data_IF_529472604063
#
_entry.id   IF_529472604063
#
_cell.length_a   1.000
_cell.length_b   1.000
_cell.length_c   1.000
_cell.angle_alpha   90.00
_cell.angle_beta   90.00
_cell.angle_gamma   90.00
#
_symmetry.space_group_name_H-M   'P 1'
#
loop_
_entity.id
_entity.type
_entity.pdbx_description
1 polymer ?
#
# COMPACT_ATOMS: atom_id res chain seq x y z
N UNK A 1 -7.26 4.23 -12.70
CA UNK A 1 -6.60 4.38 -11.12
C UNK A 1 -5.44 3.41 -11.20
N UNK A 2 -4.30 3.92 -10.77
CA UNK A 2 -3.29 2.93 -10.91
C UNK A 2 -2.41 2.49 -8.61
N UNK A 3 -2.46 1.49 -8.45
CA UNK A 3 -1.91 0.76 -7.73
C UNK A 3 -0.85 1.11 -7.60
N UNK A 4 0.62 1.82 -7.54
CA UNK A 4 2.11 1.38 -7.35
C UNK A 4 2.49 1.56 -6.02
N UNK A 5 2.88 0.65 -5.62
CA UNK A 5 3.57 0.33 -4.07
C UNK A 5 4.94 0.29 -4.32
N UNK A 6 5.56 1.58 -4.59
CA UNK A 6 6.14 2.11 -4.63
C UNK A 6 6.99 3.69 -3.90
N UNK A 7 6.20 3.61 -2.66
CA UNK A 7 6.88 4.61 -1.87
C UNK A 7 8.07 4.77 -0.91
N UNK A 8 8.87 4.70 -1.71
CA UNK A 8 10.55 5.61 -1.38
C UNK A 8 11.26 3.81 -0.76
N UNK A 9 11.54 3.20 -2.06
CA UNK A 9 13.07 2.68 -2.10
C UNK A 9 14.11 4.21 -2.33
N UNK A 10 14.35 5.03 -1.36
CA UNK A 10 14.87 6.14 -1.68
C UNK A 10 16.59 5.91 -2.31
N UNK A 11 17.14 6.59 -3.36
CA UNK A 11 18.25 6.43 -3.91
C UNK A 11 19.67 6.71 -3.43
N UNK A 12 19.56 6.56 -1.48
CA UNK A 12 20.67 6.43 -1.16
C UNK A 12 21.85 5.15 -0.70
N UNK A 13 22.98 5.15 -0.98
CA UNK A 13 23.88 4.51 -1.09
C UNK A 13 23.47 3.55 0.84
N UNK A 14 24.02 2.19 0.92
CA UNK A 14 23.81 1.75 2.36
C UNK A 14 24.97 2.39 3.18
N UNK A 15 26.08 3.22 2.39
CA UNK A 15 26.68 3.79 3.52
C UNK A 15 26.80 5.44 3.67
N UNK A 16 25.30 5.89 3.01
CA UNK A 16 24.28 7.28 3.76
C UNK A 16 24.47 7.38 4.76
N UNK A 17 24.55 7.94 6.18
CA UNK A 17 24.32 7.92 6.88
C UNK A 17 22.73 8.22 7.33
N UNK A 18 22.05 7.97 8.82
CA UNK A 18 20.60 7.57 8.84
C UNK A 18 20.36 8.93 8.69
N UNK A 19 19.24 9.35 7.50
CA UNK A 19 18.48 10.56 7.80
C UNK A 19 17.19 10.31 8.45
N UNK A 20 16.77 11.53 8.70
CA UNK A 20 15.26 11.76 8.92
C UNK A 20 14.44 12.54 7.33
N UNK A 21 14.68 11.54 6.69
CA UNK A 21 13.66 12.38 5.61
C UNK A 21 12.17 11.81 5.82
N UNK A 22 11.41 13.12 5.28
CA UNK A 22 9.50 13.20 5.04
C UNK A 22 10.08 12.77 3.79
N UNK A 23 8.54 12.16 3.43
CA UNK A 23 8.31 11.51 1.60
C UNK A 23 6.96 12.61 1.64
N UNK A 24 7.16 13.11 0.58
CA UNK A 24 5.43 13.68 0.23
C UNK A 24 5.86 13.28 -1.10
N UNK A 25 4.04 13.45 -2.23
CA UNK A 25 3.58 13.02 -3.32
C UNK A 25 4.49 13.69 -4.56
N UNK A 26 5.26 14.71 -3.73
CA UNK A 26 6.08 15.61 -4.96
C UNK A 26 7.89 14.83 -5.81
N UNK A 27 8.23 13.49 -4.16
CA UNK A 27 8.87 12.66 -4.22
C UNK A 27 8.56 11.88 -5.41
N UNK A 28 10.03 11.74 -6.26
CA UNK A 28 10.47 10.73 -7.57
C UNK A 28 11.61 10.44 -7.17
N UNK A 29 11.62 8.74 -7.25
CA UNK A 29 12.54 8.15 -7.00
C UNK A 29 13.50 7.94 -8.37
N UNK A 30 14.56 7.57 -8.89
CA UNK A 30 15.21 7.14 -9.92
C UNK A 30 15.44 5.90 -10.18
N UNK A 31 15.20 5.01 -11.03
CA UNK A 31 14.91 3.48 -11.25
C UNK A 31 16.88 3.43 -11.30
N UNK A 32 17.55 2.36 -9.83
CA UNK A 32 18.66 2.24 -9.69
C UNK A 32 19.30 1.31 -11.15
N UNK A 33 18.27 0.40 -11.35
CA UNK A 33 19.13 -0.67 -12.76
C UNK A 33 19.50 -1.91 -11.33
N UNK A 34 19.85 -1.60 -10.59
CA UNK A 34 20.30 -3.27 -9.76
C UNK A 34 19.08 -4.01 -9.41
N UNK A 35 19.62 -5.57 -9.64
CA UNK A 35 19.08 -6.75 -9.63
C UNK A 35 17.74 -6.98 -8.01
N UNK A 36 18.73 -6.38 -7.05
CA UNK A 36 18.51 -5.66 -5.44
C UNK A 36 17.04 -5.10 -5.39
N UNK A 37 16.52 -4.04 -6.10
CA UNK A 37 16.15 -3.51 -6.71
C UNK A 37 14.90 -3.06 -7.77
N UNK A 38 15.57 -4.79 -8.56
CA UNK A 38 13.85 -4.96 -9.44
C UNK A 38 12.71 -4.57 -8.87
N UNK A 39 11.92 -5.15 -7.92
CA UNK A 39 10.76 -4.69 -7.27
C UNK A 39 10.59 -3.10 -7.20
N UNK A 40 11.27 -2.70 -6.40
CA UNK A 40 10.96 -1.10 -6.56
C UNK A 40 10.73 -0.16 -7.48
N UNK A 41 12.48 -0.74 -8.36
CA UNK A 41 12.29 -0.11 -9.90
C UNK A 41 11.25 -0.09 -10.97
N UNK A 42 10.92 -1.85 -11.19
CA UNK A 42 9.17 -1.96 -11.36
C UNK A 42 8.53 -1.43 -11.23
N UNK A 43 8.16 -1.20 -10.11
CA UNK A 43 6.74 -0.29 -9.36
C UNK A 43 7.07 1.19 -9.98
N UNK A 44 8.42 1.71 -9.95
CA UNK A 44 8.40 3.34 -10.28
C UNK A 44 8.59 3.82 -11.93
N UNK A 45 9.13 2.47 -13.06
CA UNK A 45 8.72 2.32 -14.32
C UNK A 45 7.51 2.48 -14.63
N UNK A 46 6.63 1.23 -14.23
CA UNK A 46 4.90 1.08 -14.10
C UNK A 46 4.41 2.78 -13.92
N UNK A 47 4.41 2.58 -12.60
CA UNK A 47 3.92 4.33 -12.54
C UNK A 47 4.45 5.55 -13.51
N UNK A 48 5.17 5.84 -14.22
CA UNK A 48 5.98 6.59 -14.84
C UNK A 48 4.81 6.18 -16.21
N UNK A 49 5.51 4.83 -16.66
CA UNK A 49 4.50 4.30 -18.16
C UNK A 49 2.57 4.35 -18.13
N UNK A 50 2.30 4.53 -16.78
CA UNK A 50 0.87 4.68 -16.59
C UNK A 50 0.63 6.43 -16.59
N UNK A 51 1.43 7.30 -16.45
CA UNK A 51 1.65 8.65 -16.67
C UNK A 51 1.61 8.95 -18.06
N UNK A 52 2.33 8.44 -18.42
CA UNK A 52 2.72 8.85 -20.07
C UNK A 52 1.50 8.52 -20.90
N UNK A 53 1.13 7.03 -20.52
CA UNK A 53 -0.46 6.63 -21.03
C UNK A 53 -1.79 7.70 -20.84
N UNK A 54 -2.08 8.13 -19.73
CA UNK A 54 -2.73 9.10 -19.24
C UNK A 54 -2.84 10.52 -19.96
N UNK A 55 -1.75 10.64 -19.93
CA UNK A 55 -1.07 11.89 -21.06
C UNK A 55 -1.47 11.54 -22.40
N UNK A 56 -1.19 10.59 -23.23
CA UNK A 56 -1.38 10.28 -24.41
C UNK A 56 -2.88 10.17 -24.75
N UNK A 57 -3.21 9.62 -23.82
CA UNK A 57 -5.09 9.14 -24.19
C UNK A 57 -6.13 10.27 -23.71
N UNK A 58 -5.97 11.10 -22.64
CA UNK A 58 -6.57 12.47 -21.70
C UNK A 58 -7.49 11.54 -20.91
N UNK A 59 -6.92 10.14 -20.72
CA UNK A 59 -7.76 9.32 -19.35
C UNK A 59 -7.40 10.08 -18.13
N UNK A 60 -8.71 10.38 -17.18
CA UNK A 60 -8.14 10.91 -15.77
C UNK A 60 -7.34 9.63 -14.82
N UNK A 61 -6.17 10.09 -14.39
CA UNK A 61 -5.18 8.92 -13.75
C UNK A 61 -5.13 9.74 -12.37
N UNK A 62 -5.62 8.41 -11.38
CA UNK A 62 -5.08 8.83 -10.27
C UNK A 62 -3.96 7.49 -9.66
N UNK A 63 -2.82 8.09 -8.85
CA UNK A 63 -2.11 6.91 -8.47
C UNK A 63 -1.68 7.38 -6.71
N UNK A 64 -2.51 6.05 -6.60
CA UNK A 64 -2.39 5.67 -4.97
C UNK A 64 -1.54 4.68 -4.61
N UNK A 65 -0.09 5.25 -3.59
CA UNK A 65 1.13 4.58 -3.15
C UNK A 65 0.78 4.40 -1.57
N UNK A 66 0.74 2.81 -1.53
CA UNK A 66 0.77 2.55 -0.17
C UNK A 66 1.64 2.27 0.21
N UNK A 67 2.69 2.43 1.68
CA UNK A 67 3.11 2.37 2.70
C UNK A 67 3.10 0.52 3.06
N UNK A 68 3.65 0.06 4.05
CA UNK A 68 3.55 -0.77 4.19
C UNK A 68 2.40 -1.73 4.97
N UNK A 69 2.13 -2.37 3.85
CA UNK A 69 0.02 -2.53 4.57
C UNK A 69 0.16 -3.86 5.10
N UNK A 70 -0.73 -3.80 6.08
CA UNK A 70 -0.71 -4.64 7.01
C UNK A 70 -2.32 -4.80 6.97
N UNK A 71 -3.33 -5.58 8.34
CA UNK A 71 -4.93 -5.96 8.14
C UNK A 71 -4.88 -7.09 8.17
N UNK A 72 -6.43 -7.47 8.22
CA UNK A 72 -7.18 -8.57 8.42
C UNK A 72 -6.93 -9.36 6.83
N UNK A 73 -6.31 -10.20 6.58
CA UNK A 73 -6.47 -10.54 5.58
C UNK A 73 -7.34 -11.33 4.67
N UNK A 74 -7.73 -11.01 3.57
CA UNK A 74 -8.70 -11.87 2.67
C UNK A 74 -8.44 -13.08 2.05
N UNK A 75 -8.75 -14.15 2.01
CA UNK A 75 -8.94 -15.44 1.84
C UNK A 75 -7.46 -16.36 2.01
N UNK A 76 -7.18 -16.89 1.67
CA UNK A 76 -5.91 -18.79 2.36
C UNK A 76 -4.78 -17.42 2.80
N UNK A 77 -4.21 -17.81 3.97
CA UNK A 77 -3.21 -17.38 4.93
C UNK A 77 -1.73 -17.75 3.99
N UNK A 78 -1.43 -18.33 2.98
CA UNK A 78 -0.68 -18.36 2.00
C UNK A 78 0.52 -17.47 0.92
N UNK A 79 -0.50 -16.49 1.32
CA UNK A 79 0.10 -15.27 0.30
C UNK A 79 1.02 -14.55 0.48
N UNK A 80 2.19 -14.79 0.20
CA UNK A 80 3.35 -13.98 0.59
C UNK A 80 3.42 -12.78 0.09
N UNK A 81 4.17 -11.77 0.59
CA UNK A 81 3.99 -10.19 0.36
C UNK A 81 4.33 -9.56 2.18
N UNK A 82 4.21 -8.66 2.24
CA UNK A 82 4.39 -8.12 3.62
C UNK A 82 3.63 -8.63 4.51
N UNK A 83 2.60 -9.26 4.97
CA UNK A 83 2.27 -10.06 5.82
C UNK A 83 3.30 -11.11 6.54
N UNK A 84 4.52 -11.78 5.63
CA UNK A 84 5.45 -12.31 6.06
C UNK A 84 6.43 -11.83 7.16
N UNK A 85 6.49 -11.00 7.34
CA UNK A 85 7.24 -10.49 8.09
C UNK A 85 6.79 -10.52 9.35
N UNK A 86 5.41 -10.11 9.70
CA UNK A 86 4.84 -10.53 10.84
C UNK A 86 4.72 -11.91 11.30
N UNK A 87 4.04 -12.96 10.13
CA UNK A 87 3.85 -14.29 10.14
C UNK A 87 5.21 -14.54 10.81
N UNK A 88 6.01 -14.70 10.14
CA UNK A 88 7.64 -15.08 10.67
C UNK A 88 8.78 -14.38 12.41
N UNK A 89 7.62 -13.56 12.49
CA UNK A 89 7.99 -12.76 13.79
C UNK A 89 6.84 -13.43 15.28
N UNK A 90 5.93 -13.98 14.51
CA UNK A 90 5.08 -14.49 15.62
C UNK A 90 5.35 -16.42 15.19
N UNK A 91 5.76 -16.63 14.18
CA UNK A 91 5.78 -17.81 14.39
C UNK A 91 7.40 -18.50 14.51
N UNK A 92 8.28 -17.43 15.28
CA UNK A 92 9.71 -16.96 15.80
C UNK A 92 10.59 -17.51 14.60
N UNK A 93 10.36 -17.57 13.26
CA UNK A 93 11.30 -17.30 11.91
C UNK A 93 12.51 -16.70 12.23
N UNK A 94 12.96 -15.41 13.16
CA UNK A 94 13.65 -14.87 13.63
C UNK A 94 14.41 -15.01 14.52
N UNK A 95 15.45 -14.88 14.78
CA UNK A 95 16.03 -15.30 15.81
C UNK A 95 16.29 -13.92 17.18
N UNK A 96 16.34 -12.68 16.14
CA UNK A 96 16.79 -11.36 16.66
C UNK A 96 15.77 -10.58 15.39
N UNK A 97 15.16 -9.38 16.04
CA UNK A 97 15.11 -8.55 15.62
C UNK A 97 16.07 -6.94 14.76
N UNK A 98 16.29 -6.94 13.67
CA UNK A 98 17.21 -6.13 13.11
C UNK A 98 16.63 -4.37 13.43
N UNK A 99 17.44 -3.61 13.49
CA UNK A 99 17.18 -2.47 13.51
C UNK A 99 16.53 -1.36 11.94
N UNK A 100 15.14 -1.76 12.17
CA UNK A 100 14.29 -1.47 10.87
C UNK A 100 13.37 -0.91 11.61
N UNK A 101 12.29 -0.20 10.43
CA UNK A 101 10.74 0.46 10.43
C UNK A 101 10.17 0.54 9.50
N UNK A 102 8.75 0.84 9.38
CA UNK A 102 8.21 1.15 8.20
C UNK A 102 6.97 2.02 8.94
N UNK A 103 6.29 2.71 7.64
CA UNK A 103 4.94 3.46 8.19
C UNK A 103 4.20 2.47 7.68
N UNK A 104 3.34 2.01 8.99
CA UNK A 104 2.12 0.91 8.17
C UNK A 104 1.34 1.71 7.99
N UNK A 105 0.73 0.64 7.54
CA UNK A 105 -1.09 0.93 6.93
C UNK A 105 -1.95 0.36 6.48
N UNK A 106 -2.94 0.23 6.71
CA UNK A 106 -4.14 -0.80 7.40
C UNK A 106 -4.53 -1.01 5.20
N UNK A 107 -4.42 -2.41 5.39
CA UNK A 107 -5.02 -2.88 3.91
C UNK A 107 -6.51 -2.37 3.16
N UNK A 108 -7.64 -1.98 4.50
CA UNK A 108 -8.79 -1.55 4.90
C UNK A 108 -9.12 -0.08 4.37
N UNK A 109 -8.08 0.51 4.95
CA UNK A 109 -8.07 2.15 4.41
C UNK A 109 -7.04 2.23 3.35
N UNK A 110 -6.54 1.29 2.69
CA UNK A 110 -6.14 1.95 1.48
C UNK A 110 -7.24 1.49 0.46
N UNK A 111 -8.17 0.38 0.55
CA UNK A 111 -9.23 -0.26 -0.45
C UNK A 111 -10.28 0.95 -0.28
N UNK A 112 -10.43 1.93 0.85
CA UNK A 112 -11.26 2.75 1.45
C UNK A 112 -10.74 3.90 0.83
N UNK A 113 -9.72 4.48 0.34
CA UNK A 113 -8.46 5.07 -0.55
C UNK A 113 -8.51 5.36 -1.59
N UNK A 114 -8.61 4.06 -2.39
CA UNK A 114 -8.82 3.38 -3.97
C UNK A 114 -10.60 4.47 -4.14
N UNK A 115 -11.60 3.85 -2.90
CA UNK A 115 -12.74 4.21 -3.48
C UNK A 115 -13.06 5.56 -3.38
N UNK A 116 -12.20 6.77 -2.77
CA UNK A 116 -12.33 7.92 -2.45
C UNK A 116 -11.99 8.87 -3.85
N UNK A 117 -10.65 7.94 -4.10
CA UNK A 117 -9.89 8.65 -5.28
C UNK A 117 -10.75 8.11 -6.86
N UNK A 118 -11.14 7.36 -6.48
CA UNK A 118 -12.48 6.81 -8.23
C UNK A 118 -13.48 7.90 -7.84
N UNK A 119 -13.78 8.22 -6.62
CA UNK A 119 -15.33 8.85 -6.46
C UNK A 119 -15.22 10.26 -6.33
N UNK A 120 -14.31 10.91 -6.20
CA UNK A 120 -13.61 12.71 -5.93
C UNK A 120 -13.07 13.00 -7.53
N UNK A 121 -13.51 14.22 -7.97
CA UNK A 121 -12.97 14.80 -8.93
C UNK A 121 -11.85 15.23 -8.77
N UNK A 122 -11.66 15.60 -7.34
CA UNK A 122 -10.52 16.08 -7.01
C UNK A 122 -9.06 15.30 -7.16
N UNK A 123 -9.40 14.36 -7.07
CA UNK A 123 -8.60 13.13 -7.44
C UNK A 123 -7.51 12.97 -8.82
N UNK A 124 -8.28 13.21 -10.07
CA UNK A 124 -7.87 13.47 -10.89
C UNK A 124 -6.46 13.95 -11.09
N UNK A 125 -5.64 13.40 -11.98
CA UNK A 125 -4.04 13.97 -12.12
C UNK A 125 -3.15 13.91 -10.61
N UNK A 126 -3.88 13.27 -9.75
CA UNK A 126 -3.03 13.02 -8.32
C UNK A 126 -2.52 11.72 -8.18
N UNK A 127 -1.80 12.35 -7.27
CA UNK A 127 -0.74 11.24 -6.69
C UNK A 127 -1.34 11.16 -5.13
N UNK A 128 -1.44 10.37 -4.41
CA UNK A 128 -1.62 10.34 -2.94
C UNK A 128 -0.84 8.96 -1.99
N UNK A 129 -0.38 9.38 -1.29
CA UNK A 129 0.28 8.37 -0.19
C UNK A 129 -0.69 7.75 0.35
N UNK A 130 -0.91 6.48 0.39
CA UNK A 130 -1.40 5.48 1.43
C UNK A 130 -1.04 5.13 2.48
N UNK A 131 -0.40 6.21 3.70
CA UNK A 131 0.54 5.72 5.11
C UNK A 131 -0.54 6.40 5.73
N UNK A 132 -0.03 5.83 7.01
CA UNK A 132 -0.01 5.60 8.66
C UNK A 132 0.74 5.84 9.25
N UNK A 133 1.35 5.40 10.65
CA UNK A 133 2.31 5.85 11.29
C UNK A 133 3.66 5.09 11.00
N UNK A 134 4.83 5.20 11.47
CA UNK A 134 5.97 4.79 11.56
C UNK A 134 6.31 3.87 12.75
N UNK A 135 6.35 2.53 12.75
CA UNK A 135 6.81 1.54 13.69
C UNK A 135 8.08 1.22 13.37
N UNK A 136 8.92 1.09 14.41
CA UNK A 136 10.17 0.02 14.58
C UNK A 136 9.81 -0.97 14.75
N UNK A 137 10.71 -2.54 14.64
CA UNK A 137 10.33 -3.57 14.46
C UNK A 137 10.17 -4.17 15.82
N UNK A 138 11.27 -3.83 16.93
CA UNK A 138 10.93 -3.87 18.08
C UNK A 138 10.05 -3.30 18.81
N UNK A 139 9.54 -2.39 18.45
CA UNK A 139 7.93 -2.04 18.79
C UNK A 139 6.69 -2.75 18.19
N UNK A 140 6.69 -3.04 16.57
CA UNK A 140 5.45 -4.50 16.84
C UNK A 140 5.79 -5.60 17.77
N UNK A 141 7.16 -5.64 17.41
CA UNK A 141 7.05 -7.19 18.90
C UNK A 141 6.90 -6.75 20.09
N UNK A 142 7.03 -5.87 20.54
CA UNK A 142 6.73 -5.66 22.02
C UNK A 142 5.37 -5.12 22.39
N UNK A 143 4.76 -4.81 20.81
CA UNK A 143 3.13 -4.49 20.81
C UNK A 143 1.98 -5.91 20.55
N UNK A 144 2.74 -6.97 19.93
CA UNK A 144 2.18 -8.21 19.99
C UNK A 144 2.49 -8.99 21.44
N UNK A 145 3.74 -9.20 21.89
CA UNK A 145 3.56 -9.76 22.80
C UNK A 145 2.66 -8.96 24.04
N UNK A 146 2.38 -7.29 24.49
CA UNK A 146 1.79 -6.99 25.28
C UNK A 146 0.07 -7.31 24.99
N UNK A 147 -0.17 -7.58 23.76
CA UNK A 147 -1.43 -7.74 23.75
C UNK A 147 -1.99 -8.81 22.90
N UNK A 148 -1.05 -9.63 22.85
CA UNK A 148 -1.09 -11.21 22.16
C UNK A 148 -0.42 -12.45 23.05
N UNK A 149 -0.10 -12.61 23.88
CA UNK A 149 0.49 -12.65 25.08
C UNK A 149 1.14 -14.46 24.48
N UNK A 150 -0.49 -15.33 24.01
CA UNK A 150 -0.36 -16.27 24.36
C UNK A 150 -0.01 -16.84 22.33
N UNK A 151 -0.33 -16.24 21.71
CA UNK A 151 0.26 -16.04 20.18
C UNK A 151 1.62 -15.39 20.24
N UNK A 152 1.90 -14.07 21.05
CA UNK A 152 3.79 -14.08 20.51
C UNK A 152 4.64 -14.72 21.53
N UNK A 153 4.51 -15.73 21.96
CA UNK A 153 5.26 -16.65 23.06
C UNK A 153 6.93 -16.90 22.44
N UNK A 154 6.46 -16.49 21.04
CA UNK A 154 7.73 -17.16 19.85
C UNK A 154 8.48 -15.79 19.61
N UNK A 155 7.73 -14.50 19.84
CA UNK A 155 8.09 -13.57 19.28
C UNK A 155 9.53 -13.04 20.21
N UNK A 156 10.67 -12.51 19.22
CA UNK A 156 12.10 -12.09 19.80
C UNK A 156 12.06 -10.58 20.81
N UNK A 157 12.51 -10.76 21.72
CA UNK A 157 12.75 -9.50 22.56
C UNK A 157 13.99 -9.07 21.87
N UNK A 158 15.19 -9.70 21.69
CA UNK A 158 16.66 -9.15 21.83
C UNK A 158 16.48 -8.59 20.37
N UNK A 159 17.77 -7.46 19.77
CA UNK A 159 18.00 -6.84 18.89
C UNK A 159 19.05 -7.52 18.45
N UNK A 160 19.19 -7.38 16.61
CA UNK A 160 20.26 -7.65 16.27
C UNK A 160 20.94 -6.73 15.68
N UNK A 161 22.59 -6.57 16.05
CA UNK A 161 23.25 -5.30 15.87
C UNK A 161 23.39 -5.16 14.29
N UNK A 162 23.23 -4.00 13.72
CA UNK A 162 23.54 -3.53 12.42
C UNK A 162 25.05 -4.31 11.93
N UNK A 163 25.89 -4.33 12.69
CA UNK A 163 26.86 -5.20 11.70
C UNK A 163 26.83 -6.74 11.53
N UNK A 164 25.98 -7.16 12.61
CA UNK A 164 25.82 -8.50 11.92
C UNK A 164 24.42 -8.38 10.86
N UNK A 165 23.95 -7.55 10.79
CA UNK A 165 23.42 -7.45 9.49
C UNK A 165 23.66 -7.28 7.98
N UNK A 166 24.69 -6.21 8.35
CA UNK A 166 26.11 -5.70 7.20
C UNK A 166 26.49 -7.15 6.69
N UNK A 167 26.89 -7.88 7.80
CA UNK A 167 27.92 -8.99 7.46
C UNK A 167 27.42 -9.84 6.73
N UNK A 168 26.22 -10.54 7.53
CA UNK A 168 25.46 -11.55 6.40
C UNK A 168 24.64 -11.20 5.13
N UNK A 169 24.40 -9.76 4.95
CA UNK A 169 24.04 -9.18 3.70
C UNK A 169 25.20 -9.53 2.09
N UNK A 170 25.92 -9.56 2.82
CA UNK A 170 27.31 -10.54 2.09
C UNK A 170 26.92 -11.70 1.16
N UNK A 171 25.88 -12.70 1.72
CA UNK A 171 26.21 -13.82 1.31
C UNK A 171 24.55 -14.18 1.99
N UNK A 172 23.78 -13.43 1.67
CA UNK A 172 21.86 -13.47 2.22
C UNK A 172 21.31 -12.30 1.10
N UNK A 173 20.81 -12.58 0.34
CA UNK A 173 19.87 -11.43 -0.54
C UNK A 173 18.98 -10.91 -0.05
N UNK A 174 18.37 -11.78 0.73
CA UNK A 174 17.15 -11.07 1.50
C UNK A 174 17.85 -10.24 3.23
N UNK A 175 18.71 -10.71 3.63
CA UNK A 175 19.66 -9.39 4.27
C UNK A 175 20.08 -8.69 3.73
N UNK A 176 20.73 -8.73 2.35
CA UNK A 176 21.19 -7.11 1.52
C UNK A 176 19.84 -6.46 1.47
N UNK A 177 18.99 -6.44 1.36
CA UNK A 177 17.34 -6.04 1.15
C UNK A 177 17.03 -4.67 2.03
N UNK A 178 17.83 -5.60 3.12
CA UNK A 178 17.65 -4.79 4.93
C UNK A 178 18.56 -3.98 5.14
N UNK A 179 19.59 -3.88 4.20
CA UNK A 179 20.70 -3.07 4.38
C UNK A 179 20.82 -1.54 4.39
N UNK A 180 20.01 -1.24 3.75
CA UNK A 180 19.77 0.40 2.89
C UNK A 180 18.32 1.16 4.16
N UNK A 181 17.70 0.06 4.96
CA UNK A 181 17.00 0.34 5.89
C UNK A 181 17.33 0.16 7.72
N UNK A 182 18.69 0.08 7.39
CA UNK A 182 19.03 -0.65 9.06
C UNK A 182 19.31 1.06 9.64
N UNK A 183 18.53 1.12 11.27
CA UNK A 183 18.83 2.46 11.63
C UNK A 183 18.79 3.86 11.25
N UNK A 184 17.56 4.02 9.84
CA UNK A 184 17.10 4.88 9.39
C UNK A 184 15.09 5.15 9.82
N UNK A 185 14.92 6.11 10.00
CA UNK A 185 13.45 6.84 10.16
C UNK A 185 12.93 7.61 8.48
N UNK A 186 12.07 6.61 8.20
CA UNK A 186 11.71 7.25 6.78
C UNK A 186 10.25 8.00 7.22
N UNK A 187 9.85 8.83 7.10
CA UNK A 187 8.36 9.53 7.40
C UNK A 187 8.06 9.51 5.82
N UNK A 188 6.14 9.10 6.16
CA UNK A 188 5.71 9.26 4.82
C UNK A 188 4.62 10.19 5.29
N UNK A 189 4.40 11.44 4.56
CA UNK A 189 3.47 12.52 5.24
C UNK A 189 2.06 12.32 4.00
N UNK A 190 1.56 11.99 4.50
CA UNK A 190 -0.13 11.26 3.99
C UNK A 190 -1.08 12.73 4.29
N UNK A 191 -0.86 14.13 4.68
CA UNK A 191 -1.80 14.80 4.67
C UNK A 191 -2.56 15.33 3.72
N UNK A 192 -1.74 15.19 2.04
CA UNK A 192 -2.43 15.56 1.71
C UNK A 192 -3.84 14.67 0.70
N UNK A 193 -3.90 13.39 1.16
CA UNK A 193 -5.13 11.82 0.82
C UNK A 193 -5.78 12.64 2.40
N UNK A 194 -5.85 13.17 2.99
CA UNK A 194 -6.38 14.13 4.28
C UNK A 194 -7.13 15.21 3.87
N UNK A 195 -6.36 15.85 3.63
CA UNK A 195 -7.20 17.47 3.47
C UNK A 195 -7.97 17.10 2.01
N UNK A 196 -7.30 16.72 1.03
CA UNK A 196 -7.95 16.72 -0.25
C UNK A 196 -9.37 15.34 -0.35
N UNK A 197 -9.38 14.35 0.18
CA UNK A 197 -10.21 12.92 -0.04
C UNK A 197 -10.89 12.88 1.47
N UNK A 198 -10.29 13.82 2.38
CA UNK A 198 -10.83 13.22 3.82
C UNK A 198 -10.51 11.91 4.33
N UNK A 199 -9.44 11.02 3.72
CA UNK A 199 -8.99 10.05 3.94
C UNK A 199 -8.64 9.81 5.66
N UNK A 200 -8.86 8.88 6.60
CA UNK A 200 -8.61 8.82 7.59
C UNK A 200 -8.07 7.73 8.08
N UNK A 201 -6.81 7.12 8.33
CA UNK A 201 -6.55 6.07 8.64
C UNK A 201 -6.25 5.47 9.51
N UNK A 202 -7.06 4.32 10.21
CA UNK A 202 -6.77 3.63 11.55
C UNK A 202 -5.62 3.53 12.22
N UNK A 203 -5.67 3.92 13.55
CA UNK A 203 -4.21 3.18 14.38
C UNK A 203 -3.39 2.24 13.86
N UNK A 204 -1.92 2.38 13.33
CA UNK A 204 -1.36 1.27 13.02
C UNK A 204 -1.20 -0.13 14.15
N UNK A 205 -1.56 0.56 15.21
CA UNK A 205 -1.54 -0.54 16.50
C UNK A 205 -2.51 -1.88 15.95
N UNK A 206 -3.76 -1.34 16.23
CA UNK A 206 -4.82 -2.18 15.80
C UNK A 206 -4.48 -2.90 14.33
N UNK A 207 -3.93 -1.94 13.70
CA UNK A 207 -3.65 -3.22 12.14
C UNK A 207 -2.89 -4.08 12.15
N UNK A 208 -1.80 -3.74 13.28
CA UNK A 208 -1.00 -5.10 13.31
C UNK A 208 -1.42 -5.87 14.71
N UNK A 209 -2.44 -5.69 15.35
CA UNK A 209 -3.03 -6.95 16.30
C UNK A 209 -3.74 -7.56 15.08
N UNK A 210 -4.60 -7.04 14.29
CA UNK A 210 -5.38 -7.42 13.33
C UNK A 210 -5.11 -8.65 12.59
N UNK A 211 -4.09 -8.19 12.08
CA UNK A 211 -2.80 -8.94 11.17
C UNK A 211 -2.50 -10.53 11.89
N UNK A 212 -1.90 -10.02 13.19
CA UNK A 212 -1.54 -11.29 13.84
C UNK A 212 -2.95 -12.05 14.27
N UNK A 213 -3.80 -11.54 14.64
CA UNK A 213 -4.90 -12.24 14.78
C UNK A 213 -5.23 -13.55 13.67
N UNK A 214 -5.22 -12.68 11.97
CA UNK A 214 -5.46 -12.85 11.51
C UNK A 214 -4.58 -14.17 10.67
N UNK A 215 -3.24 -14.19 10.95
CA UNK A 215 -2.36 -15.44 11.03
C UNK A 215 -2.48 -16.04 11.87
N UNK A 216 -2.68 -16.31 13.18
CA UNK A 216 -2.84 -17.10 14.03
C UNK A 216 -4.45 -17.90 13.73
N UNK A 217 -5.46 -17.27 13.54
CA UNK A 217 -6.22 -18.11 12.94
C UNK A 217 -6.83 -18.83 12.04
N UNK A 218 -5.75 -18.93 11.08
CA UNK A 218 -5.75 -19.74 10.06
C UNK A 218 -4.70 -20.76 10.89
N UNK A 219 -4.04 -21.15 11.67
CA UNK A 219 -3.37 -21.87 12.23
C UNK A 219 -3.41 -22.93 12.84
N UNK A 220 -4.80 -22.44 13.62
CA UNK A 220 -5.76 -23.42 14.54
C UNK A 220 -6.61 -24.95 13.77
N UNK A 221 -6.26 -25.86 13.79
CA UNK A 221 -7.13 -26.58 13.42
C UNK A 221 -8.67 -26.75 13.84
N UNK A 222 -9.73 -26.58 12.63
CA UNK A 222 -11.19 -26.49 13.25
C UNK A 222 -11.97 -25.44 13.70
N UNK A 223 -12.54 -24.60 13.36
CA UNK A 223 -13.58 -23.68 13.52
C UNK A 223 -13.31 -22.20 12.84
N UNK A 224 -14.22 -21.82 11.90
CA UNK A 224 -14.65 -20.60 11.08
C UNK A 224 -15.13 -20.01 12.25
N UNK A 225 -14.42 -19.18 12.82
CA UNK A 225 -14.95 -18.17 13.36
C UNK A 225 -15.49 -16.86 12.66
N UNK A 226 -16.41 -16.75 12.13
CA UNK A 226 -17.26 -15.74 11.05
C UNK A 226 -16.62 -14.36 11.48
N UNK A 227 -15.82 -13.96 10.65
CA UNK A 227 -15.80 -12.38 10.69
C UNK A 227 -16.73 -11.47 10.55
N UNK A 228 -16.88 -10.37 11.56
CA UNK A 228 -17.99 -9.88 11.71
C UNK A 228 -17.93 -8.79 11.23
N UNK A 229 -18.40 -8.16 9.84
CA UNK A 229 -18.08 -7.28 9.21
C UNK A 229 -19.01 -5.98 10.15
N UNK A 230 -18.39 -5.03 10.78
CA UNK A 230 -19.51 -3.87 11.01
C UNK A 230 -19.61 -2.98 9.72
N UNK A 231 -19.93 -2.83 9.25
CA UNK A 231 -20.85 -1.59 8.31
C UNK A 231 -20.27 -0.47 8.85
N UNK A 232 -19.62 0.61 8.63
CA UNK A 232 -19.48 1.99 9.21
C UNK A 232 -18.88 2.69 7.56
N UNK A 233 -19.19 2.38 6.43
CA UNK A 233 -19.27 3.25 5.53
C UNK A 233 -20.35 4.37 5.52
N UNK A 234 -20.72 5.39 5.74
CA UNK A 234 -21.67 6.63 5.68
C UNK A 234 -21.10 7.70 5.28
N UNK A 235 -21.64 7.41 3.60
CA UNK A 235 -21.04 8.23 2.51
C UNK A 235 -22.18 9.61 2.89
N UNK A 236 -22.34 10.73 3.14
CA UNK A 236 -22.81 11.95 3.05
C UNK A 236 -23.79 12.00 1.82
N UNK A 237 -24.79 12.11 2.08
CA UNK A 237 -25.82 12.39 0.81
C UNK A 237 -26.44 13.38 0.83
N UNK A 238 -26.13 14.28 -0.34
CA UNK A 238 -26.70 15.62 -0.23
C UNK A 238 -28.26 14.99 -0.64
N UNK A 239 -28.99 16.08 -0.12
CA UNK A 239 -30.59 15.77 -0.33
C UNK A 239 -30.85 16.12 -1.94
N UNK A 240 -31.28 15.26 -2.57
CA UNK A 240 -32.14 15.68 -3.79
C UNK A 240 -34.04 15.50 -3.04
N UNK A 241 -34.09 16.66 -3.00
CA UNK A 241 -35.97 17.29 -3.09
C UNK A 241 -36.51 16.79 -4.53
N UNK A 242 -37.59 15.81 -4.64
CA UNK A 242 -37.84 15.61 -5.87
C UNK A 242 -38.85 16.30 -6.52
N UNK A 243 -39.28 16.03 -7.97
CA UNK A 243 -40.46 16.44 -8.72
C UNK A 243 -40.90 15.79 -9.39
N UNK A 244 -42.08 14.66 -9.96
CA UNK A 244 -42.16 14.28 -10.72
C UNK A 244 -43.04 14.65 -11.59
N UNK A 245 -42.40 14.43 -13.01
CA UNK A 245 -43.44 14.82 -13.70
C UNK A 245 -42.88 13.76 -15.55
N UNK A 246 -44.07 13.26 -16.10
CA UNK A 246 -43.47 12.38 -17.53
C UNK A 246 -43.65 13.53 -18.69
N UNK A 247 -42.83 13.56 -19.71
CA UNK A 247 -43.30 14.50 -20.57
C UNK A 247 -42.36 12.89 -22.06
N UNK A 248 -42.93 12.70 -23.30
CA UNK A 248 -42.55 12.08 -24.26
C UNK A 248 -42.27 12.80 -25.30
N UNK A 249 -41.15 12.45 -25.55
CA UNK A 249 -40.99 13.19 -26.74
C UNK A 249 -39.81 12.03 -28.09
N UNK A 250 -40.79 11.87 -29.06
CA UNK A 250 -39.80 10.71 -30.15
C UNK A 250 -38.44 11.47 -30.75
N UNK A 251 -37.59 10.56 -30.91
CA UNK A 251 -36.26 11.10 -31.97
C UNK A 251 -36.50 10.61 -33.16
N UNK A 252 -36.93 11.65 -33.96
CA UNK A 252 -36.68 10.69 -35.61
C UNK A 252 -35.42 10.23 -36.53
N UNK A 253 -35.35 9.84 -36.45
CA UNK A 253 -34.91 9.21 -38.36
C UNK A 253 -33.33 9.27 -38.26
N UNK A 254 -32.35 8.28 -37.76
CA UNK A 254 -31.50 8.28 -38.43
C UNK A 254 -31.27 6.97 -40.00
N UNK A 255 -31.59 7.67 -40.76
CA UNK A 255 -31.62 6.96 -41.84
C UNK A 255 -29.91 6.91 -42.59
N UNK A 256 -29.43 5.82 -42.51
CA UNK A 256 -27.92 5.48 -43.59
C UNK A 256 -27.88 5.73 -44.78
N UNK A 257 -26.65 6.16 -45.23
CA UNK A 257 -26.42 6.05 -46.57
C UNK A 257 -25.01 5.32 -46.72
N UNK A 258 -25.12 4.46 -46.99
CA UNK A 258 -23.72 3.60 -47.43
C UNK A 258 -23.02 4.04 -48.82
N UNK A 259 -22.41 3.81 -49.23
CA UNK A 259 -21.47 3.43 -50.64
C UNK A 259 -21.03 4.29 -51.27
N UNK A 260 -20.04 4.13 -52.43
CA UNK A 260 -18.97 3.60 -51.73
C UNK A 260 -17.29 3.97 -52.41
N UNK A 261 -16.32 3.37 -52.45
CA UNK A 261 -14.92 3.46 -53.03
C UNK A 261 -14.52 4.08 -54.55
N UNK A 262 -13.43 4.64 -54.31
CA UNK A 262 -12.69 4.36 -55.59
C UNK A 262 -11.39 4.60 -55.11
N UNK A 263 -10.51 3.40 -55.97
CA UNK A 263 -9.04 3.54 -56.19
C UNK A 263 -8.53 4.71 -57.03
N UNK A 264 -7.43 4.80 -57.21
CA UNK A 264 -5.99 5.32 -58.00
C UNK A 264 -4.82 5.61 -57.40
N UNK A 265 -4.12 5.04 -57.00
CA UNK A 265 -2.73 4.77 -58.03
C UNK A 265 -1.81 5.92 -58.40
N UNK A 266 -0.90 6.75 -57.78
CA UNK A 266 0.69 6.62 -58.44
C UNK A 266 1.47 6.36 -57.34
#
# INVERSE_FOLDING_TARGET
>A
MLTASGVAADTLDSDTPATEATWTEATWTEPSGTPVRAYPDSKILAERDAWELADATGLDLTAVLPTFMQGPMLGTPDRSGTFEVIRRVIEGGIPALPNIGWNVVDVRDIAELHILAMTSPAAAGQRFLGSGSFLWYRQIARLLREQLPDEAAKVPVRTMPDVVVKLLARRNPQMAMLRPELGRTRLVDSSKARTQLGWRPRPVEQTILDTATALTAGSGGGGQRAFRWMHHVSVPGSPMTGRTSPVPHRIPGCRASLRPSARQSR
#
